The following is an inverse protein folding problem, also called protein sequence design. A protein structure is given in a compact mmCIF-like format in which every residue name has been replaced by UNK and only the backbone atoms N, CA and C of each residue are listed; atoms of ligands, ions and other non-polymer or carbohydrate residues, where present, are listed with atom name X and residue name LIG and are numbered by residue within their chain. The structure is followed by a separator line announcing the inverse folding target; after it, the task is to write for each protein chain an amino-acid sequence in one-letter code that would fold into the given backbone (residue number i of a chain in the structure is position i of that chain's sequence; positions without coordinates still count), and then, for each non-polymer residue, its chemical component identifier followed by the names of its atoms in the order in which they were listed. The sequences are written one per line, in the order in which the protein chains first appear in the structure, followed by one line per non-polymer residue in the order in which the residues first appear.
data_IF_710128700821
#
_entry.id   IF_710128700821
#
_cell.length_a   1.000
_cell.length_b   1.000
_cell.length_c   1.000
_cell.angle_alpha   90.00
_cell.angle_beta   90.00
_cell.angle_gamma   90.00
#
_symmetry.space_group_name_H-M   'P 1'
#
loop_
_entity.id
_entity.type
_entity.pdbx_description
1 polymer ?
#
# COMPACT_ATOMS: atom_id res chain seq x y z
N UNK A 1 -55.99 19.43 4.68
CA UNK A 1 -55.23 19.42 3.39
C UNK A 1 -53.76 19.60 3.91
N UNK A 2 -52.79 18.88 4.99
CA UNK A 2 -51.34 18.93 5.69
C UNK A 2 -50.54 18.63 4.56
N UNK A 3 -49.82 19.23 3.44
CA UNK A 3 -48.54 18.84 2.87
C UNK A 3 -47.42 18.72 3.61
N UNK A 4 -47.09 17.41 3.34
CA UNK A 4 -46.28 16.88 3.94
C UNK A 4 -44.54 17.05 3.01
N UNK A 5 -44.58 17.65 2.50
CA UNK A 5 -43.98 17.94 0.85
C UNK A 5 -42.42 18.20 1.15
N UNK A 6 -41.89 18.86 2.70
CA UNK A 6 -40.65 19.51 2.52
C UNK A 6 -39.47 18.98 3.19
N UNK A 7 -39.71 17.71 4.17
CA UNK A 7 -38.83 17.38 5.29
C UNK A 7 -38.28 16.05 4.61
N UNK A 8 -38.77 15.15 3.83
CA UNK A 8 -37.96 14.15 3.08
C UNK A 8 -37.17 14.75 1.84
N UNK A 9 -37.79 15.93 1.10
CA UNK A 9 -36.68 16.21 0.38
C UNK A 9 -35.13 17.02 0.76
N UNK A 10 -35.32 17.40 2.15
CA UNK A 10 -34.26 18.29 2.62
C UNK A 10 -33.49 16.80 3.37
N UNK A 11 -34.13 16.00 3.68
CA UNK A 11 -33.24 14.50 4.43
C UNK A 11 -32.18 14.25 3.66
N UNK A 12 -33.17 13.58 2.31
CA UNK A 12 -32.55 13.18 0.62
C UNK A 12 -31.33 13.94 0.07
N UNK A 13 -31.60 15.52 -0.06
CA UNK A 13 -30.40 16.07 -0.41
C UNK A 13 -29.26 16.65 0.71
N UNK A 14 -29.46 16.16 2.47
CA UNK A 14 -28.45 16.85 3.30
C UNK A 14 -27.73 14.99 2.83
N UNK A 15 -28.30 13.88 2.78
CA UNK A 15 -27.34 12.46 2.53
C UNK A 15 -26.58 13.04 1.17
N UNK A 16 -27.39 13.73 0.51
CA UNK A 16 -26.13 13.45 -0.64
C UNK A 16 -25.11 14.02 -1.14
N UNK A 17 -24.89 15.25 0.19
CA UNK A 17 -23.55 16.28 0.53
C UNK A 17 -22.53 15.54 1.01
N UNK A 18 -22.94 14.62 2.02
CA UNK A 18 -22.44 13.92 2.82
C UNK A 18 -20.74 13.36 2.32
N UNK A 19 -19.78 13.90 3.07
CA UNK A 19 -18.30 13.52 2.81
C UNK A 19 -18.10 12.84 4.01
N UNK A 20 -17.45 11.37 3.67
CA UNK A 20 -16.76 10.53 4.71
C UNK A 20 -14.95 11.41 4.72
N UNK A 21 -14.97 10.92 6.24
CA UNK A 21 -13.57 11.60 6.21
C UNK A 21 -13.26 10.14 7.05
N UNK A 22 -11.92 9.73 6.90
CA UNK A 22 -11.13 8.89 7.88
C UNK A 22 -10.55 9.68 9.31
N UNK A 23 -10.17 8.91 10.26
CA UNK A 23 -9.77 9.45 11.17
C UNK A 23 -8.71 10.70 11.04
N UNK A 24 -8.81 11.31 12.25
CA UNK A 24 -7.00 12.88 11.88
C UNK A 24 -6.21 11.92 12.75
N UNK A 25 -6.11 10.58 13.82
CA UNK A 25 -5.02 10.18 14.51
C UNK A 25 -3.75 10.36 14.30
N UNK A 26 -4.03 9.45 12.49
CA UNK A 26 -2.29 9.32 12.03
C UNK A 26 -2.06 10.18 10.58
N UNK A 27 -2.80 11.47 10.92
CA UNK A 27 -2.25 12.70 9.98
C UNK A 27 -0.83 12.94 10.28
N UNK A 28 0.08 12.75 11.48
CA UNK A 28 1.29 13.07 12.07
C UNK A 28 1.99 11.88 11.17
N UNK A 29 1.48 10.52 11.36
CA UNK A 29 2.37 9.29 10.43
C UNK A 29 2.41 9.51 9.22
N UNK A 30 1.18 10.12 8.41
CA UNK A 30 0.85 10.57 7.04
C UNK A 30 2.11 11.38 6.56
N UNK A 31 2.27 12.39 7.51
CA UNK A 31 3.27 13.44 6.88
C UNK A 31 4.68 12.89 6.66
N UNK A 32 4.93 12.66 8.22
CA UNK A 32 6.22 11.63 8.17
C UNK A 32 6.47 10.85 7.12
N UNK A 33 5.95 9.66 6.87
CA UNK A 33 5.68 9.15 5.54
C UNK A 33 5.73 9.46 4.25
N UNK A 34 5.03 10.69 4.26
CA UNK A 34 5.29 11.56 2.92
C UNK A 34 6.77 12.12 2.58
N UNK A 35 6.64 12.73 3.98
CA UNK A 35 8.67 13.21 4.11
C UNK A 35 9.42 12.26 3.82
N UNK A 36 9.39 11.24 4.40
CA UNK A 36 10.40 9.98 3.83
C UNK A 36 10.71 9.59 2.35
N UNK A 37 9.06 9.25 2.02
CA UNK A 37 9.84 8.86 0.52
C UNK A 37 9.81 9.93 -0.38
N UNK A 38 9.09 10.88 -0.18
CA UNK A 38 9.10 12.61 -1.29
C UNK A 38 8.94 11.86 -2.43
N UNK A 39 7.72 11.43 -3.11
CA UNK A 39 7.46 10.91 -4.25
C UNK A 39 7.12 12.32 -5.21
N UNK A 40 7.25 11.69 -6.18
CA UNK A 40 7.24 12.74 -7.55
C UNK A 40 5.71 12.46 -8.23
N UNK A 41 5.55 11.41 -8.00
CA UNK A 41 4.08 10.95 -7.95
C UNK A 41 3.26 10.16 -7.07
N UNK A 42 2.09 10.39 -6.95
CA UNK A 42 0.91 9.48 -6.52
C UNK A 42 -0.35 9.41 -6.39
N UNK A 43 -0.79 8.15 -6.56
CA UNK A 43 -2.09 7.44 -6.49
C UNK A 43 -2.55 7.48 -5.30
N UNK A 44 -4.07 8.11 -4.66
CA UNK A 44 -4.82 7.70 -3.67
C UNK A 44 -6.28 7.35 -4.05
N UNK A 45 -5.58 5.83 -3.89
CA UNK A 45 -7.23 4.75 -3.73
C UNK A 45 -7.81 4.73 -2.86
N UNK A 46 -9.53 5.64 -3.26
CA UNK A 46 -10.60 5.90 -2.39
C UNK A 46 -10.11 7.39 -1.80
N UNK A 47 -10.08 8.33 -2.51
CA UNK A 47 -9.77 9.17 -2.34
C UNK A 47 -10.53 10.12 -0.98
N UNK A 48 -11.77 9.63 -0.89
CA UNK A 48 -12.70 10.29 -0.49
C UNK A 48 -12.91 11.65 -0.09
N UNK A 49 -12.96 12.62 0.98
CA UNK A 49 -12.79 14.05 0.74
C UNK A 49 -11.67 14.60 0.93
N UNK A 50 -10.34 14.06 -0.14
CA UNK A 50 -9.18 14.79 -0.57
C UNK A 50 -8.04 14.79 0.49
N UNK A 51 -8.18 14.40 1.87
CA UNK A 51 -7.52 15.06 3.02
C UNK A 51 -6.07 14.79 2.78
N UNK A 52 -5.88 13.57 2.33
CA UNK A 52 -4.21 12.80 2.19
C UNK A 52 -3.57 13.85 0.71
N UNK A 53 -4.45 13.62 -0.16
CA UNK A 53 -3.73 14.11 -1.44
C UNK A 53 -3.88 16.03 -1.02
N UNK A 54 -4.75 16.14 -0.21
CA UNK A 54 -4.52 17.75 0.18
C UNK A 54 -3.09 18.04 1.14
N UNK A 55 -2.83 17.21 1.89
CA UNK A 55 -1.47 17.40 2.74
C UNK A 55 -0.54 16.75 1.97
N UNK A 56 -0.32 15.70 1.36
CA UNK A 56 0.64 16.20 0.20
C UNK A 56 1.02 17.01 -0.55
N UNK A 57 -0.15 17.80 -1.31
CA UNK A 57 0.46 19.19 -2.38
C UNK A 57 0.52 19.64 -1.37
N UNK A 58 -0.09 20.46 0.31
CA UNK A 58 0.54 21.04 0.91
C UNK A 58 2.27 20.63 1.38
N UNK A 59 2.45 19.87 1.39
CA UNK A 59 3.52 19.31 2.29
C UNK A 59 4.62 19.04 1.22
N UNK A 60 4.11 18.33 -0.01
CA UNK A 60 5.63 18.30 -1.28
C UNK A 60 5.57 19.44 -2.26
N UNK A 61 4.55 19.99 -2.49
CA UNK A 61 4.70 21.36 -3.30
C UNK A 61 5.00 22.38 -2.81
N UNK A 62 3.86 22.53 -1.84
CA UNK A 62 4.21 24.45 -1.10
C UNK A 62 4.93 23.86 0.04
N UNK A 63 5.32 23.77 0.85
CA UNK A 63 6.38 23.14 1.98
C UNK A 63 8.03 23.11 1.70
N UNK A 64 8.17 21.82 1.23
CA UNK A 64 9.09 21.57 0.78
C UNK A 64 9.64 22.02 -0.86
N UNK A 65 8.70 22.22 -1.60
CA UNK A 65 8.74 22.58 -2.92
C UNK A 65 9.08 24.22 -2.72
N UNK A 66 8.86 24.95 -2.44
CA UNK A 66 8.50 26.18 -2.34
C UNK A 66 7.84 26.82 -3.51
N UNK A 67 6.72 25.99 -3.99
CA UNK A 67 5.81 26.35 -4.96
C UNK A 67 4.23 26.73 -4.73
N UNK A 68 4.25 27.92 -4.30
CA UNK A 68 3.21 28.39 -3.61
C UNK A 68 2.04 28.80 -4.62
N UNK A 69 2.17 28.72 -5.93
CA UNK A 69 1.29 28.85 -7.37
C UNK A 69 0.69 27.47 -7.83
N UNK A 70 -0.22 27.36 -8.23
CA UNK A 70 -0.86 25.68 -8.73
C UNK A 70 0.15 25.70 -9.95
N UNK A 71 -0.01 26.58 -10.88
CA UNK A 71 0.70 26.65 -11.95
C UNK A 71 2.37 26.10 -11.90
N UNK A 72 3.08 26.26 -10.91
CA UNK A 72 4.75 25.84 -10.22
C UNK A 72 4.60 24.68 -9.57
N UNK A 73 3.14 23.78 -9.32
CA UNK A 73 3.54 22.47 -8.62
C UNK A 73 3.64 21.28 -10.07
N UNK A 74 4.30 20.65 -9.28
CA UNK A 74 5.76 19.66 -10.15
C UNK A 74 5.27 17.36 -9.35
N UNK A 75 4.62 17.37 -8.04
CA UNK A 75 4.49 16.23 -7.91
C UNK A 75 2.72 15.77 -8.11
N UNK A 76 2.73 15.22 -9.21
CA UNK A 76 1.15 14.52 -10.07
C UNK A 76 0.90 13.63 -8.72
N UNK A 77 -0.21 13.96 -8.12
CA UNK A 77 -1.29 13.64 -7.81
C UNK A 77 -2.72 13.22 -8.53
N UNK A 78 -2.89 11.66 -8.29
CA UNK A 78 -4.31 11.75 -8.94
C UNK A 78 -5.08 10.54 -7.75
N UNK A 79 -6.29 10.61 -8.14
CA UNK A 79 -6.92 9.47 -7.20
C UNK A 79 -8.29 9.17 -8.15
N UNK A 80 -8.70 8.06 -7.15
CA UNK A 80 -9.63 7.24 -7.65
C UNK A 80 -10.72 7.27 -6.29
N UNK A 81 -11.80 7.58 -6.68
CA UNK A 81 -13.28 7.34 -6.50
C UNK A 81 -14.14 6.57 -7.07
N UNK A 82 -14.70 5.44 -6.00
CA UNK A 82 -15.93 4.66 -6.60
C UNK A 82 -17.48 5.79 -6.29
N UNK A 83 -17.14 6.14 -5.81
CA UNK A 83 -18.84 7.01 -5.71
C UNK A 83 -18.67 8.67 -5.94
N UNK A 84 -19.21 9.22 -7.12
CA UNK A 84 -18.66 9.98 -8.22
C UNK A 84 -19.23 11.55 -6.60
N UNK A 85 -20.67 11.40 -5.76
CA UNK A 85 -20.91 12.61 -5.47
C UNK A 85 -20.45 12.98 -4.45
N UNK A 86 -19.33 12.08 -3.79
CA UNK A 86 -17.86 12.58 -3.05
C UNK A 86 -17.25 13.72 -3.55
N UNK A 87 -17.21 14.23 -5.33
CA UNK A 87 -16.05 14.89 -5.96
C UNK A 87 -16.72 16.03 -5.79
N UNK A 88 -16.10 17.32 -4.89
CA UNK A 88 -16.23 18.45 -5.10
C UNK A 88 -15.44 19.43 -5.31
N UNK A 89 -15.24 20.62 -5.70
CA UNK A 89 -14.62 21.59 -6.25
C UNK A 89 -13.14 21.59 -5.78
N UNK A 90 -13.13 21.09 -4.23
CA UNK A 90 -11.78 21.33 -3.44
C UNK A 90 -11.19 19.76 -3.94
N UNK A 91 -11.38 19.11 -4.29
CA UNK A 91 -10.75 17.94 -5.13
C UNK A 91 -10.27 17.91 -6.23
N UNK A 92 -10.83 18.50 -7.55
CA UNK A 92 -10.43 19.21 -8.32
C UNK A 92 -9.91 20.18 -8.56
N UNK A 93 -9.55 20.78 -7.13
CA UNK A 93 -8.50 21.68 -7.39
C UNK A 93 -7.45 20.97 -6.96
N UNK A 94 -7.06 20.27 -6.26
CA UNK A 94 -5.93 19.81 -5.38
C UNK A 94 -5.21 18.18 -6.82
N UNK A 95 -6.09 17.77 -6.65
CA UNK A 95 -6.08 16.34 -7.66
C UNK A 95 -5.52 16.68 -9.13
N UNK A 96 -4.14 16.30 -9.86
CA UNK A 96 -4.18 16.24 -10.84
C UNK A 96 -5.33 15.84 -12.37
N UNK A 97 -5.64 14.67 -11.30
CA UNK A 97 -6.56 13.59 -12.48
C UNK A 97 -7.64 13.06 -11.41
N UNK A 98 -8.32 12.70 -11.07
CA UNK A 98 -9.86 12.25 -10.51
C UNK A 98 -10.19 11.29 -11.52
N UNK A 99 -10.29 9.51 -11.11
CA UNK A 99 -10.55 8.59 -11.87
C UNK A 99 -12.37 8.04 -11.14
N UNK A 100 -13.27 8.17 -11.80
CA UNK A 100 -14.63 7.31 -11.10
C UNK A 100 -14.55 5.96 -11.76
N UNK A 101 -14.59 5.56 -10.74
CA UNK A 101 -14.97 3.73 -10.80
C UNK A 101 -13.78 3.05 -9.89
N UNK A 102 -14.63 1.67 -9.94
CA UNK A 102 -14.06 0.67 -9.21
C UNK A 102 -12.12 0.51 -9.36
N UNK A 103 -11.82 0.44 -8.09
CA UNK A 103 -9.79 0.56 -8.02
C UNK A 103 -9.48 -0.42 -8.89
N UNK A 104 -10.15 -2.19 -8.64
CA UNK A 104 -9.36 -3.14 -9.09
C UNK A 104 -9.40 -2.67 -10.70
N UNK A 105 -10.58 -2.36 -11.57
CA UNK A 105 -10.49 -2.68 -12.66
C UNK A 105 -9.50 -0.89 -13.50
N UNK A 106 -9.56 0.05 -12.36
CA UNK A 106 -9.20 1.33 -12.90
C UNK A 106 -7.62 1.04 -12.89
N UNK A 107 -7.16 0.43 -11.82
CA UNK A 107 -5.64 -0.14 -12.03
C UNK A 107 -5.07 0.23 -13.24
N UNK A 108 -5.29 -1.40 -13.45
CA UNK A 108 -4.50 -2.10 -14.89
C UNK A 108 -4.74 -0.74 -16.33
N UNK A 109 -5.51 0.10 -16.16
CA UNK A 109 -5.41 1.41 -16.69
C UNK A 109 -4.94 2.45 -16.63
N UNK A 110 -4.15 2.76 -15.20
CA UNK A 110 -3.27 3.81 -14.47
C UNK A 110 -1.91 3.04 -15.03
N UNK A 111 -0.72 4.39 -15.13
CA UNK A 111 0.65 4.08 -14.86
C UNK A 111 1.05 3.92 -13.72
N UNK A 112 2.14 3.66 -13.78
CA UNK A 112 3.02 3.63 -12.26
C UNK A 112 3.54 5.01 -11.65
N UNK A 113 2.90 4.81 -10.05
CA UNK A 113 3.35 5.98 -9.34
C UNK A 113 4.36 5.86 -8.51
N UNK A 114 4.94 7.06 -7.75
CA UNK A 114 6.56 6.42 -6.84
C UNK A 114 5.57 6.09 -5.72
N UNK A 115 4.76 6.21 -5.49
CA UNK A 115 3.70 6.43 -3.92
C UNK A 115 2.23 5.66 -4.43
N UNK A 116 1.52 4.50 -4.00
CA UNK A 116 -0.05 4.32 -3.63
C UNK A 116 -0.68 4.72 -2.89
N UNK A 117 -1.50 5.24 -2.14
CA UNK A 117 -1.98 5.30 -1.20
C UNK A 117 -3.44 4.07 -0.57
N UNK A 118 -3.79 3.49 0.22
CA UNK A 118 -4.67 2.66 0.65
C UNK A 118 -5.05 2.87 1.64
N UNK A 119 -5.93 4.16 2.01
CA UNK A 119 -6.02 4.48 3.44
C UNK A 119 -7.69 4.52 3.75
N UNK A 120 -8.30 3.60 4.76
CA UNK A 120 -9.56 3.24 4.91
C UNK A 120 -10.33 2.98 3.67
N UNK A 121 -9.43 1.91 2.88
CA UNK A 121 -10.27 1.51 1.83
C UNK A 121 -10.04 -0.10 1.92
N UNK A 122 -9.46 -0.96 2.04
CA UNK A 122 -9.11 -2.44 1.46
C UNK A 122 -10.74 -3.15 2.93
N UNK A 123 -10.97 -2.66 3.69
CA UNK A 123 -11.93 -2.44 4.18
C UNK A 123 -13.32 -2.84 4.12
N UNK A 124 -13.92 -2.28 2.86
CA UNK A 124 -14.57 -1.89 1.99
C UNK A 124 -14.79 -3.19 0.73
N UNK A 125 -13.58 -3.67 1.10
CA UNK A 125 -13.93 -4.98 -0.21
C UNK A 125 -13.65 -6.41 0.67
N UNK A 126 -14.98 -7.40 -0.19
CA UNK A 126 -14.33 -9.03 0.40
C UNK A 126 -12.86 -9.17 0.60
N UNK A 127 -12.51 -10.23 1.14
CA UNK A 127 -11.11 -10.06 1.36
C UNK A 127 -10.30 -10.66 0.02
N UNK A 128 -10.83 -11.37 -0.15
CA UNK A 128 -10.15 -12.18 -1.86
C UNK A 128 -10.03 -10.89 -2.64
N UNK A 129 -10.96 -9.94 -2.82
CA UNK A 129 -11.39 -8.83 -3.71
C UNK A 129 -10.41 -7.47 -3.10
N UNK A 130 -10.06 -7.14 -1.92
CA UNK A 130 -9.04 -6.74 -1.12
C UNK A 130 -7.79 -7.11 -1.34
N UNK A 131 -7.69 -8.38 -1.02
CA UNK A 131 -5.81 -8.66 -2.02
C UNK A 131 -5.60 -8.48 -3.06
N UNK A 132 -6.69 -8.75 -4.33
CA UNK A 132 -6.58 -8.32 -5.57
C UNK A 132 -5.87 -6.91 -5.24
N UNK A 133 -6.64 -5.72 -4.86
CA UNK A 133 -6.00 -4.60 -4.86
C UNK A 133 -5.17 -3.82 -4.31
N UNK A 134 -4.61 -4.81 -3.36
CA UNK A 134 -3.69 -4.30 -2.88
C UNK A 134 -2.49 -4.78 -3.61
N UNK A 135 -2.35 -6.54 -4.07
CA UNK A 135 -1.50 -7.09 -5.23
C UNK A 135 -1.10 -5.79 -6.55
N UNK A 136 -2.05 -5.49 -6.74
CA UNK A 136 -2.54 -4.29 -8.09
C UNK A 136 -1.48 -3.20 -7.81
N UNK A 137 -2.32 -2.60 -6.34
CA UNK A 137 -1.56 -1.26 -5.80
C UNK A 137 0.09 -1.38 -5.78
N UNK A 138 0.88 -2.27 -5.13
CA UNK A 138 2.03 -2.85 -5.97
C UNK A 138 2.71 -3.09 -6.91
N UNK A 139 1.97 -3.79 -7.78
CA UNK A 139 2.39 -3.81 -9.31
C UNK A 139 2.44 -2.26 -9.86
N UNK A 140 1.74 -1.66 -9.70
CA UNK A 140 1.35 0.27 -9.95
C UNK A 140 2.26 1.47 -9.75
N UNK A 141 3.12 0.36 -8.34
CA UNK A 141 3.68 1.47 -7.08
C UNK A 141 5.36 1.24 -8.09
N UNK A 142 6.45 2.60 -7.66
CA UNK A 142 7.28 1.94 -7.73
C UNK A 142 8.55 1.96 -6.61
N UNK A 143 7.88 2.57 -5.56
CA UNK A 143 8.49 2.33 -4.12
C UNK A 143 8.31 2.12 -3.18
N UNK A 144 6.77 2.91 -2.71
CA UNK A 144 6.43 2.70 -1.53
C UNK A 144 4.79 2.36 -1.70
N UNK A 145 3.84 1.38 -1.07
CA UNK A 145 2.54 1.51 -1.09
C UNK A 145 2.24 2.34 0.92
N UNK A 146 1.01 3.13 1.10
CA UNK A 146 0.98 3.51 2.59
C UNK A 146 -0.19 2.63 2.53
N UNK A 147 -0.39 1.86 3.65
CA UNK A 147 -2.28 1.26 3.94
C UNK A 147 -2.33 2.27 5.28
N UNK A 148 -3.54 2.28 5.47
CA UNK A 148 -4.14 2.39 6.82
C UNK A 148 -5.12 2.10 6.92
N UNK A 149 -5.65 1.58 8.10
CA UNK A 149 -6.61 0.69 7.99
C UNK A 149 -6.74 0.66 9.62
N UNK A 150 -8.40 0.33 10.17
CA UNK A 150 -9.32 -0.38 11.13
C UNK A 150 -8.67 -1.58 11.46
N UNK A 151 -8.32 -1.88 12.71
CA UNK A 151 -7.79 -3.22 13.20
C UNK A 151 -8.35 -3.90 14.00
N UNK A 152 -8.89 -5.48 13.50
CA UNK A 152 -9.94 -6.08 14.36
C UNK A 152 -11.42 -6.12 14.36
N UNK A 153 -12.14 -6.87 14.69
CA UNK A 153 -13.58 -7.31 14.38
C UNK A 153 -14.35 -6.42 14.81
N UNK A 154 -14.43 -5.41 15.41
CA UNK A 154 -15.38 -4.60 16.40
C UNK A 154 -15.46 -3.50 15.29
N UNK A 155 -14.56 -3.31 14.60
CA UNK A 155 -14.31 -2.10 13.19
C UNK A 155 -15.66 -2.52 12.38
N UNK A 156 -16.92 -2.48 12.70
CA UNK A 156 -18.52 -2.54 11.84
C UNK A 156 -19.03 -1.49 11.20
N UNK A 157 -18.81 -1.07 10.09
CA UNK A 157 -19.99 -0.16 9.28
C UNK A 157 -20.74 -0.53 8.03
N UNK A 158 -22.02 -0.11 8.19
CA UNK A 158 -22.94 -0.39 7.06
C UNK A 158 -23.31 0.56 6.24
N UNK A 159 -23.60 0.77 5.20
CA UNK A 159 -23.78 1.28 4.16
C UNK A 159 -24.22 2.70 4.87
N UNK A 160 -23.66 3.81 4.78
CA UNK A 160 -23.98 5.31 5.50
C UNK A 160 -23.77 6.02 4.34
N UNK A 161 -24.54 7.43 4.23
CA UNK A 161 -24.11 8.69 3.32
C UNK A 161 -24.81 8.59 2.18
N UNK A 162 -25.97 7.68 2.00
CA UNK A 162 -26.70 6.86 0.68
C UNK A 162 -25.41 6.11 -0.25
N UNK A 163 -24.15 5.61 0.57
CA UNK A 163 -23.28 5.01 -0.34
C UNK A 163 -23.10 3.63 -0.06
N UNK A 164 -22.91 2.57 -0.72
CA UNK A 164 -23.49 1.41 -0.33
C UNK A 164 -21.70 0.65 -0.15
N UNK A 165 -20.97 1.42 -0.81
CA UNK A 165 -19.78 1.29 -0.85
C UNK A 165 -18.58 1.50 0.78
N UNK A 166 -19.57 2.05 1.32
CA UNK A 166 -19.13 2.42 2.57
C UNK A 166 -19.39 1.37 4.11
N UNK A 167 -19.64 0.42 3.44
CA UNK A 167 -20.03 -1.37 3.92
C UNK A 167 -18.35 -1.82 4.28
N UNK A 168 -18.29 -2.24 5.56
CA UNK A 168 -17.26 -2.90 5.97
C UNK A 168 -17.53 -4.49 5.83
N UNK A 169 -16.80 -4.88 4.67
CA UNK A 169 -16.82 -6.13 4.35
C UNK A 169 -15.73 -7.23 4.73
N UNK A 170 -14.44 -6.97 5.23
CA UNK A 170 -13.61 -7.47 5.51
C UNK A 170 -12.50 -6.68 6.88
N UNK A 171 -12.12 -7.62 7.61
CA UNK A 171 -11.47 -7.38 8.69
C UNK A 171 -9.88 -7.71 8.94
N UNK A 172 -9.24 -7.19 9.28
CA UNK A 172 -7.53 -7.06 9.26
C UNK A 172 -6.85 -6.55 10.37
N UNK A 173 -5.86 -7.56 10.59
CA UNK A 173 -5.16 -7.76 11.67
C UNK A 173 -3.56 -7.45 11.82
N UNK A 174 -2.86 -7.05 12.44
CA UNK A 174 -1.33 -6.67 12.72
C UNK A 174 -0.53 -7.83 11.65
N UNK A 175 -1.14 -9.08 11.46
CA UNK A 175 -0.46 -9.93 10.53
C UNK A 175 -0.26 -9.93 9.30
N UNK A 176 -0.39 -9.31 8.75
CA UNK A 176 -1.15 -9.08 7.48
C UNK A 176 -0.45 -7.74 6.93
N UNK A 177 0.23 -6.94 7.43
CA UNK A 177 0.75 -5.94 7.27
C UNK A 177 2.58 -5.57 7.92
N UNK A 178 2.00 -6.00 9.10
CA UNK A 178 3.61 -5.81 10.20
C UNK A 178 4.79 -6.77 9.43
N UNK A 179 5.17 -7.99 8.89
CA UNK A 179 6.32 -8.70 8.57
C UNK A 179 6.82 -7.27 7.24
N UNK A 180 6.05 -6.62 6.14
CA UNK A 180 6.34 -6.38 5.52
C UNK A 180 6.98 -4.88 5.52
N UNK A 181 6.24 -4.07 6.68
CA UNK A 181 6.21 -2.83 6.95
C UNK A 181 7.38 -2.49 7.23
N UNK A 182 7.71 -1.23 7.02
CA UNK A 182 9.43 -0.73 6.81
C UNK A 182 8.82 -0.04 8.23
N UNK A 183 7.88 1.08 8.27
CA UNK A 183 7.48 2.05 9.48
C UNK A 183 6.02 1.65 9.91
N UNK A 184 5.95 1.94 11.13
CA UNK A 184 4.55 1.16 11.26
C UNK A 184 4.16 1.98 12.13
N UNK A 185 2.45 2.75 12.42
CA UNK A 185 2.47 2.77 13.79
C UNK A 185 0.63 2.70 14.17
N UNK A 186 0.40 2.18 15.26
CA UNK A 186 -0.88 2.35 16.17
C UNK A 186 -1.78 3.17 16.86
N UNK A 187 -2.59 3.16 16.51
CA UNK A 187 -3.03 4.27 17.38
C UNK A 187 -4.71 3.05 17.83
N UNK A 188 -5.20 3.48 19.36
CA UNK A 188 -6.05 2.41 20.11
C UNK A 188 -7.35 3.49 20.41
N UNK A 189 -8.34 3.15 19.73
CA UNK A 189 -9.45 3.96 20.07
C UNK A 189 -9.81 2.47 21.06
N UNK A 190 -10.51 3.36 22.32
CA UNK A 190 -11.08 2.72 23.61
C UNK A 190 -12.23 2.01 22.82
N UNK A 191 -12.72 0.73 23.28
CA UNK A 191 -13.92 0.75 23.14
C UNK A 191 -14.06 -0.20 21.76
N UNK A 192 -13.22 0.06 20.86
CA UNK A 192 -13.52 -0.31 19.52
C UNK A 192 -12.48 -0.92 19.07
N UNK A 193 -10.98 -0.30 18.97
CA UNK A 193 -9.94 -1.50 18.47
C UNK A 193 -9.27 -0.72 18.05
N UNK A 194 -8.37 -1.29 17.61
CA UNK A 194 -6.53 -1.04 17.26
C UNK A 194 -6.97 -0.04 15.72
N UNK A 195 -6.24 0.86 15.61
CA UNK A 195 -6.13 1.16 13.95
C UNK A 195 -4.94 1.66 13.55
N UNK A 196 -4.24 0.80 12.57
CA UNK A 196 -2.87 0.56 11.89
C UNK A 196 -2.41 1.89 10.97
N UNK A 197 -1.17 2.21 10.59
CA UNK A 197 -0.62 2.98 9.31
C UNK A 197 0.93 2.19 9.18
N UNK A 198 0.95 1.89 7.68
CA UNK A 198 2.03 1.35 7.42
C UNK A 198 2.69 1.52 6.12
N UNK A 199 3.96 2.00 6.33
CA UNK A 199 4.73 2.21 5.16
C UNK A 199 5.20 1.31 4.63
N UNK A 200 5.13 0.36 3.54
CA UNK A 200 5.91 -0.55 3.04
C UNK A 200 6.36 -0.82 1.73
N UNK A 201 7.69 -0.97 1.96
CA UNK A 201 8.70 -0.87 0.61
C UNK A 201 7.99 -1.88 -0.36
N UNK A 202 7.73 -1.59 -1.77
CA UNK A 202 7.76 -2.65 -2.94
C UNK A 202 8.50 -3.79 -2.83
N UNK A 203 9.81 -3.74 -2.70
CA UNK A 203 10.61 -4.95 -2.42
C UNK A 203 10.20 -5.90 -1.24
N UNK A 204 9.90 -5.16 -0.28
CA UNK A 204 9.67 -5.83 0.77
C UNK A 204 8.18 -6.74 1.07
N UNK A 205 7.47 -6.22 0.22
CA UNK A 205 6.02 -7.29 -0.07
C UNK A 205 6.06 -7.84 -1.14
N UNK A 206 6.71 -7.91 -2.25
CA UNK A 206 7.55 -9.04 -3.38
C UNK A 206 7.91 -10.19 -2.82
N UNK A 207 9.18 -10.00 -2.24
CA UNK A 207 10.13 -10.72 -0.85
C UNK A 207 9.12 -11.66 -0.38
N UNK A 208 8.64 -10.99 0.73
CA UNK A 208 7.62 -11.91 1.50
C UNK A 208 6.75 -12.32 0.89
N UNK A 209 6.20 -11.85 -0.26
CA UNK A 209 5.24 -13.16 -1.02
C UNK A 209 5.85 -14.50 -1.86
N UNK A 210 7.53 -14.06 -2.36
CA UNK A 210 7.51 -15.35 -2.53
C UNK A 210 8.32 -16.19 -1.89
N UNK A 211 8.89 -16.00 -0.02
CA UNK A 211 9.22 -16.60 0.82
C UNK A 211 7.46 -17.30 1.16
N UNK A 212 6.55 -17.30 0.81
CA UNK A 212 5.24 -17.82 1.45
C UNK A 212 5.11 -18.50 -0.13
N UNK A 213 5.42 -18.35 -0.48
CA UNK A 213 5.12 -18.97 -2.57
C UNK A 213 6.16 -20.12 -2.32
N UNK A 214 7.57 -19.75 -1.85
CA UNK A 214 8.51 -21.11 -2.23
C UNK A 214 7.76 -21.94 -0.46
N UNK A 215 7.71 -21.36 0.27
CA UNK A 215 7.84 -22.73 1.54
C UNK A 215 6.40 -23.54 1.12
N UNK A 216 5.15 -22.84 0.09
CA UNK A 216 4.44 -23.72 -0.11
C UNK A 216 4.70 -24.87 -1.58
N UNK A 217 5.36 -23.97 -2.26
CA UNK A 217 6.10 -24.65 -3.33
C UNK A 217 7.00 -26.19 -2.67
N UNK A 218 8.06 -25.69 -1.71
CA UNK A 218 8.85 -26.97 -1.29
C UNK A 218 7.61 -27.47 -0.65
N UNK A 219 6.44 -27.62 0.36
CA UNK A 219 5.82 -28.71 0.70
C UNK A 219 5.16 -29.36 -0.43
N UNK A 220 4.97 -29.07 -1.66
CA UNK A 220 4.37 -29.78 -3.03
C UNK A 220 5.89 -30.38 -3.50
N UNK A 221 6.50 -30.51 -3.12
CA UNK A 221 7.73 -30.60 -3.23
C UNK A 221 8.49 -30.10 -4.69
N UNK A 222 8.11 -28.96 -5.12
CA UNK A 222 7.99 -28.39 -5.99
C UNK A 222 9.47 -27.39 -6.14
N UNK A 223 10.87 -27.78 -5.43
CA UNK A 223 11.52 -26.43 -5.49
C UNK A 223 12.31 -26.25 -6.24
N UNK A 224 12.54 -26.72 -7.42
CA UNK A 224 12.86 -26.07 -8.72
C UNK A 224 12.32 -25.22 -9.36
N UNK A 225 11.08 -25.35 -9.34
CA UNK A 225 9.99 -24.16 -9.58
C UNK A 225 10.14 -22.97 -8.79
N UNK A 226 10.32 -22.96 -7.10
CA UNK A 226 10.43 -22.38 -6.35
C UNK A 226 11.44 -21.50 -7.06
N UNK A 227 13.13 -21.90 -6.96
CA UNK A 227 14.69 -21.92 -7.39
C UNK A 227 13.99 -20.65 -8.64
N UNK A 228 13.40 -21.19 -9.87
CA UNK A 228 13.37 -20.60 -11.05
C UNK A 228 12.53 -19.26 -11.15
N UNK A 229 11.42 -19.30 -10.25
CA UNK A 229 10.31 -18.16 -10.19
C UNK A 229 11.24 -17.09 -9.09
N UNK A 230 11.96 -17.29 -8.47
CA UNK A 230 12.30 -16.15 -7.42
C UNK A 230 13.95 -15.46 -8.16
N UNK A 231 14.27 -16.36 -9.02
CA UNK A 231 15.50 -15.99 -10.02
C UNK A 231 15.03 -15.33 -10.91
N UNK A 232 14.03 -15.17 -11.66
CA UNK A 232 13.31 -14.46 -12.41
C UNK A 232 12.97 -13.41 -12.10
N UNK A 233 12.41 -13.30 -11.03
CA UNK A 233 11.61 -12.16 -10.11
C UNK A 233 13.18 -11.42 -9.62
N UNK A 234 13.72 -11.61 -8.99
CA UNK A 234 15.33 -10.86 -9.24
C UNK A 234 15.73 -10.24 -10.68
N UNK A 235 15.38 -11.45 -11.81
CA UNK A 235 15.98 -10.46 -12.79
C UNK A 235 15.14 -9.50 -13.73
N UNK A 236 13.96 -9.40 -12.83
CA UNK A 236 13.30 -8.41 -13.75
C UNK A 236 13.02 -7.09 -12.77
N UNK A 237 12.95 -7.60 -10.90
CA UNK A 237 13.08 -6.53 -10.17
C UNK A 237 14.40 -5.52 -10.14
N UNK A 238 15.51 -6.50 -10.35
CA UNK A 238 17.12 -6.20 -10.41
C UNK A 238 17.50 -6.47 -8.91
N UNK A 239 19.00 -6.48 -8.51
CA UNK A 239 19.19 -6.75 -7.58
C UNK A 239 18.85 -5.96 -6.52
N UNK A 240 18.27 -7.30 -5.30
CA UNK A 240 18.11 -6.69 -3.65
C UNK A 240 18.63 -7.53 -2.65
N UNK A 241 18.98 -6.75 -2.03
CA UNK A 241 19.71 -7.83 -0.33
C UNK A 241 18.35 -8.98 -0.07
N UNK A 242 17.27 -8.85 0.25
CA UNK A 242 16.64 -9.61 1.04
C UNK A 242 16.04 -10.70 -0.43
N UNK A 243 15.64 -10.41 -1.33
CA UNK A 243 15.53 -11.53 -2.52
C UNK A 243 16.79 -12.41 -2.80
N UNK A 244 18.18 -11.85 -2.93
CA UNK A 244 19.09 -12.57 -2.67
C UNK A 244 19.17 -13.31 -1.43
N UNK A 245 19.11 -12.94 -0.29
CA UNK A 245 19.14 -13.90 0.90
C UNK A 245 17.92 -14.77 0.82
N UNK A 246 17.07 -14.93 0.43
CA UNK A 246 16.06 -15.48 0.47
C UNK A 246 16.45 -16.68 -0.88
N UNK A 247 17.28 -16.34 -1.88
CA UNK A 247 17.56 -17.44 -2.95
C UNK A 247 18.80 -18.49 -2.12
N UNK A 248 19.28 -17.41 -1.27
CA UNK A 248 20.53 -18.18 -0.43
C UNK A 248 19.71 -19.51 0.45
N UNK A 249 18.36 -18.76 1.04
CA UNK A 249 18.15 -19.87 2.05
C UNK A 249 17.48 -21.11 0.76
N UNK A 250 16.50 -21.04 0.27
CA UNK A 250 16.84 -21.58 -0.71
C UNK A 250 17.35 -22.61 -1.36
N UNK A 251 18.34 -22.70 -1.84
CA UNK A 251 19.32 -23.09 -2.44
C UNK A 251 20.44 -24.20 -0.98
N UNK A 252 20.66 -23.32 0.04
CA UNK A 252 20.69 -24.34 1.22
C UNK A 252 19.29 -25.41 1.50
N UNK A 253 18.54 -25.19 2.14
CA UNK A 253 17.67 -25.69 2.06
C UNK A 253 17.43 -27.01 0.85
N UNK A 254 17.63 -26.90 -0.19
CA UNK A 254 18.19 -27.96 -1.21
C UNK A 254 19.54 -28.31 -1.53
N UNK A 255 20.36 -28.28 -0.89
CA UNK A 255 21.81 -28.42 -0.38
C UNK A 255 22.86 -27.89 -1.21
N UNK A 256 22.31 -27.14 -2.33
CA UNK A 256 23.53 -26.58 -3.58
C UNK A 256 24.54 -25.06 -2.71
N UNK A 257 24.99 -25.76 -2.07
CA UNK A 257 25.66 -25.16 -0.98
C UNK A 257 27.17 -24.23 -1.99
N UNK A 258 27.54 -24.75 -3.38
CA UNK A 258 28.51 -24.14 -3.67
C UNK A 258 27.49 -22.80 -4.68
N UNK A 259 26.27 -22.99 -5.08
CA UNK A 259 25.35 -21.96 -5.54
C UNK A 259 25.26 -20.49 -4.61
N UNK A 260 24.97 -21.33 -3.61
CA UNK A 260 24.52 -20.46 -2.57
C UNK A 260 25.84 -19.37 -2.20
N UNK A 261 26.64 -19.85 -2.04
CA UNK A 261 28.26 -19.28 -1.94
C UNK A 261 28.57 -17.96 -2.84
N UNK A 262 28.17 -18.56 -4.14
CA UNK A 262 28.49 -17.63 -5.28
C UNK A 262 27.48 -16.43 -4.99
N UNK A 263 25.64 -16.75 -4.84
CA UNK A 263 25.10 -15.76 -4.25
C UNK A 263 25.45 -14.48 -3.04
N UNK A 264 26.28 -15.56 -2.12
CA UNK A 264 26.26 -14.52 -1.06
C UNK A 264 27.69 -13.75 -1.95
N UNK A 265 28.56 -13.79 -2.49
CA UNK A 265 29.84 -13.37 -3.03
C UNK A 265 29.32 -12.12 -3.99
N UNK A 266 27.94 -12.42 -4.48
CA UNK A 266 27.10 -11.30 -5.16
C UNK A 266 27.32 -10.48 -4.37
N UNK A 267 26.25 -10.72 -3.42
CA UNK A 267 25.78 -9.65 -2.32
C UNK A 267 26.49 -8.66 -2.11
N UNK A 268 28.02 -9.32 -1.79
CA UNK A 268 29.19 -8.72 -1.13
C UNK A 268 29.61 -7.68 -2.53
N UNK A 269 29.49 -8.06 -3.88
CA UNK A 269 29.66 -7.03 -5.06
C UNK A 269 28.66 -6.35 -5.10
N UNK A 270 27.34 -6.22 -4.94
CA UNK A 270 26.43 -5.36 -5.32
C UNK A 270 25.87 -4.63 -4.38
N UNK A 271 26.17 -5.38 -3.08
CA UNK A 271 26.17 -4.60 -1.72
C UNK A 271 27.04 -4.27 -0.87
N UNK A 272 27.98 -3.83 -0.70
CA UNK A 272 29.34 -3.80 -0.30
C UNK A 272 29.27 -3.14 1.30
N UNK A 273 28.27 -2.48 1.48
CA UNK A 273 28.19 -2.01 3.00
C UNK A 273 27.52 -3.49 4.02
N UNK A 274 26.95 -4.57 3.25
CA UNK A 274 26.42 -5.94 3.36
C UNK A 274 27.41 -6.55 4.37
N UNK A 275 27.52 -6.66 5.86
CA UNK A 275 28.89 -7.49 6.77
C UNK A 275 28.18 -8.90 6.67
N UNK A 276 26.83 -9.71 6.78
CA UNK A 276 26.32 -10.36 7.16
C UNK A 276 26.99 -11.57 5.66
N UNK A 277 26.77 -11.56 4.58
CA UNK A 277 27.13 -12.01 3.13
C UNK A 277 28.60 -12.52 3.73
N UNK A 278 29.64 -12.28 4.38
CA UNK A 278 30.90 -12.29 4.66
C UNK A 278 30.82 -13.64 5.80
N UNK A 279 30.34 -13.45 6.74
CA UNK A 279 30.11 -14.59 7.53
C UNK A 279 29.89 -15.98 7.26
N UNK A 280 28.40 -15.57 6.37
CA UNK A 280 28.21 -16.50 6.09
C UNK A 280 28.69 -17.70 5.11
N UNK A 281 29.22 -16.87 4.35
CA UNK A 281 30.20 -17.80 3.09
C UNK A 281 31.07 -18.40 4.59
N UNK A 282 32.05 -17.99 5.23
CA UNK A 282 33.02 -18.08 6.12
C UNK A 282 32.71 -19.83 6.82
N UNK A 283 31.33 -19.62 7.56
CA UNK A 283 30.84 -20.17 7.78
C UNK A 283 30.26 -21.74 7.06
N UNK A 284 29.45 -21.55 5.53
CA UNK A 284 30.16 -22.15 4.86
C UNK A 284 30.74 -23.28 4.59
N UNK A 285 32.02 -22.76 4.24
CA UNK A 285 33.21 -23.25 3.60
C UNK A 285 34.08 -24.21 4.94
N UNK A 286 33.27 -23.92 6.05
CA UNK A 286 33.67 -25.19 7.22
C UNK A 286 32.77 -26.40 7.30
N UNK A 287 31.84 -26.67 6.73
CA UNK A 287 31.09 -27.31 6.27
C UNK A 287 31.65 -28.45 5.21
#
# INVERSE_FOLDING_TARGET
MTSTAPEEQTESKRESNAMPTSTYVHIPTMVAYLQMVRPTSLLDVGLGNGKIGFLARDLLDVMLGQRYRKEDWKVRIDGIEIFEDYIQEHQRAIYDNIYIGDAIELMDKLGIYDLVLLCDVVEHFKEVEARELIHKCFDHCRSHVIVSIPLGENWTQSAIYGNPHEEHHSFWSLHEFEPVAECKAYFTFPQIGDYGCFLIKKEDYLYHRWEIAADRLFAEGKQEEALQGLKGSLADFGPSVKGEYLLVDLLLKTRRIEEAIDRLRTIQTDFPDDRLAKQYIETLQLV
#
